data_IF_482776138807
#
_entry.id   IF_482776138807
#
_cell.length_a   1.000
_cell.length_b   1.000
_cell.length_c   1.000
_cell.angle_alpha   90.00
_cell.angle_beta   90.00
_cell.angle_gamma   90.00
#
_symmetry.space_group_name_H-M   'P 1'
#
loop_
_entity.id
_entity.type
_entity.pdbx_description
1 polymer ?
#
# COMPACT_ATOMS: atom_id res chain seq x y z
N UNK A 1 5.48 2.43 -31.88
CA UNK A 1 6.16 1.50 -30.91
C UNK A 1 5.77 2.59 -29.89
N UNK A 2 5.58 3.28 -28.57
CA UNK A 2 6.04 4.14 -27.56
C UNK A 2 7.08 3.14 -26.98
N UNK A 3 8.29 4.70 -26.65
CA UNK A 3 9.50 4.13 -26.45
C UNK A 3 9.36 5.40 -24.84
N UNK A 4 8.65 6.02 -24.53
CA UNK A 4 7.58 6.19 -22.96
C UNK A 4 6.56 5.66 -22.34
N UNK A 5 6.33 6.11 -21.15
CA UNK A 5 4.67 5.83 -21.24
C UNK A 5 4.27 7.33 -21.47
N UNK A 6 3.32 6.83 -21.73
CA UNK A 6 2.33 8.28 -22.29
C UNK A 6 2.03 8.91 -20.99
N UNK A 7 1.75 10.45 -21.03
CA UNK A 7 1.04 11.42 -20.40
C UNK A 7 -0.25 11.33 -20.45
N UNK A 8 -0.62 10.89 -18.40
CA UNK A 8 -2.41 10.32 -17.83
C UNK A 8 -2.72 11.60 -18.55
N UNK A 9 -3.72 11.87 -19.30
CA UNK A 9 -4.58 13.17 -19.52
C UNK A 9 -6.01 12.77 -18.89
N UNK A 10 -7.02 14.08 -18.38
CA UNK A 10 -7.99 13.68 -17.46
C UNK A 10 -8.91 12.67 -18.35
N UNK A 11 -9.02 12.65 -19.83
CA UNK A 11 -9.74 11.89 -20.60
C UNK A 11 -9.31 10.77 -20.78
N UNK A 12 -7.73 10.30 -20.38
CA UNK A 12 -7.14 8.74 -20.21
C UNK A 12 -7.35 8.04 -19.19
N UNK A 13 -7.54 9.29 -18.02
CA UNK A 13 -7.40 8.60 -16.36
C UNK A 13 -8.98 8.31 -16.42
N UNK A 14 -9.73 9.56 -16.65
CA UNK A 14 -11.37 8.62 -16.92
C UNK A 14 -12.13 7.31 -17.79
N UNK A 15 -10.90 7.21 -19.15
CA UNK A 15 -11.13 6.04 -19.46
C UNK A 15 -10.81 4.77 -18.71
N UNK A 16 -9.38 4.86 -18.22
CA UNK A 16 -9.25 4.02 -17.24
C UNK A 16 -9.52 3.84 -15.70
N UNK A 17 -10.18 4.63 -15.45
CA UNK A 17 -11.22 4.54 -14.20
C UNK A 17 -12.51 3.66 -14.78
N UNK A 18 -12.77 3.62 -15.69
CA UNK A 18 -14.16 3.36 -15.92
C UNK A 18 -13.94 1.99 -16.29
N UNK A 19 -12.84 1.66 -17.27
CA UNK A 19 -12.87 0.44 -17.66
C UNK A 19 -11.62 -0.84 -16.79
N UNK A 20 -10.71 -0.16 -16.07
CA UNK A 20 -9.78 -0.37 -15.14
C UNK A 20 -10.01 -0.73 -13.71
N UNK A 21 -11.20 -0.31 -13.26
CA UNK A 21 -11.53 -0.44 -11.80
C UNK A 21 -12.92 -0.95 -11.78
N UNK A 22 -13.09 -2.50 -11.28
CA UNK A 22 -14.27 -2.41 -10.49
C UNK A 22 -14.16 -2.66 -8.76
N UNK A 23 -14.51 -1.14 -8.52
CA UNK A 23 -14.37 -0.72 -7.03
C UNK A 23 -15.87 -1.64 -6.33
N UNK A 24 -15.53 -2.56 -5.80
CA UNK A 24 -17.02 -3.03 -4.63
C UNK A 24 -17.48 -2.18 -4.09
N UNK A 25 -18.85 -1.98 -3.76
CA UNK A 25 -19.94 -1.29 -3.11
C UNK A 25 -19.50 -0.48 -2.10
N UNK A 26 -19.01 -1.73 -0.80
CA UNK A 26 -18.22 -1.15 0.08
C UNK A 26 -17.54 -0.08 0.20
N UNK A 27 -16.42 -0.71 -1.11
CA UNK A 27 -15.18 -0.15 -0.87
C UNK A 27 -15.30 1.76 -1.38
N UNK A 28 -16.30 1.81 -2.69
CA UNK A 28 -16.83 3.27 -3.10
C UNK A 28 -17.81 4.02 -1.94
N UNK A 29 -18.21 3.35 -1.36
CA UNK A 29 -19.09 4.28 -0.04
C UNK A 29 -18.01 4.60 0.72
N UNK A 30 -17.20 3.86 1.08
CA UNK A 30 -15.77 4.23 2.14
C UNK A 30 -14.88 5.65 1.55
N UNK A 31 -14.87 5.38 0.33
CA UNK A 31 -14.12 6.14 -0.49
C UNK A 31 -15.03 7.72 -0.58
N UNK A 32 -16.01 7.29 -0.88
CA UNK A 32 -17.43 8.85 -1.22
C UNK A 32 -16.93 9.66 0.51
N UNK A 33 -17.21 8.43 1.40
CA UNK A 33 -17.16 9.09 2.84
C UNK A 33 -16.19 9.80 3.52
N UNK A 34 -14.49 9.24 2.70
CA UNK A 34 -13.26 9.64 2.98
C UNK A 34 -13.18 11.02 2.13
N UNK A 35 -13.83 11.02 1.08
CA UNK A 35 -13.22 12.50 0.28
C UNK A 35 -14.30 13.56 1.26
N UNK A 36 -15.42 13.40 2.07
CA UNK A 36 -15.25 14.51 2.87
C UNK A 36 -14.34 14.86 4.30
N UNK A 37 -13.50 14.55 4.36
CA UNK A 37 -12.81 14.64 4.92
C UNK A 37 -11.62 15.62 4.36
N UNK A 38 -11.03 16.71 5.09
CA UNK A 38 -10.29 17.45 4.84
C UNK A 38 -8.93 17.20 4.26
N UNK A 39 -8.65 15.66 4.79
CA UNK A 39 -7.58 14.67 4.56
C UNK A 39 -7.38 13.98 3.09
N UNK A 40 -8.98 14.35 2.15
CA UNK A 40 -8.80 13.34 1.56
C UNK A 40 -7.86 12.89 0.47
N UNK A 41 -6.83 13.79 0.19
CA UNK A 41 -5.63 13.25 -0.29
C UNK A 41 -4.30 12.71 0.09
N UNK A 42 -5.09 11.88 1.18
CA UNK A 42 -3.98 10.97 1.71
C UNK A 42 -4.54 9.57 1.41
N UNK A 43 -5.84 9.48 1.13
CA UNK A 43 -6.43 8.06 0.06
C UNK A 43 -5.72 7.78 -0.84
N UNK A 44 -5.13 6.11 -0.99
CA UNK A 44 -4.60 5.78 -2.11
C UNK A 44 -5.73 5.55 -3.19
N UNK A 45 -5.48 5.93 -4.74
CA UNK A 45 -5.98 6.14 -6.34
C UNK A 45 -6.34 4.52 -5.88
N UNK A 46 -7.60 5.06 -6.83
CA UNK A 46 -8.78 3.45 -6.91
C UNK A 46 -8.14 2.54 -8.50
N UNK A 47 -7.67 3.33 -8.86
CA UNK A 47 -6.32 2.47 -10.08
C UNK A 47 -5.34 1.42 -9.01
N UNK A 48 -4.95 2.37 -8.44
CA UNK A 48 -3.73 1.62 -7.42
C UNK A 48 -4.42 0.58 -6.44
N UNK A 49 -5.59 0.69 -5.75
CA UNK A 49 -6.23 0.17 -4.62
C UNK A 49 -6.64 -1.52 -5.90
N UNK A 50 -6.88 -1.10 -6.82
CA UNK A 50 -7.19 -2.45 -7.95
C UNK A 50 -6.27 -3.07 -8.37
N UNK A 51 -5.19 -2.45 -8.90
CA UNK A 51 -3.99 -2.88 -8.99
C UNK A 51 -3.38 -3.67 -8.35
N UNK A 52 -3.45 -3.64 -7.09
CA UNK A 52 -2.63 -4.18 -5.38
C UNK A 52 -3.48 -5.46 -5.21
N UNK A 53 -5.08 -5.51 -5.81
CA UNK A 53 -6.22 -6.08 -5.30
C UNK A 53 -5.57 -7.49 -6.99
N UNK A 54 -5.56 -7.07 -7.43
CA UNK A 54 -5.04 -7.67 -8.91
C UNK A 54 -3.72 -8.78 -8.77
N UNK A 55 -2.73 -8.04 -7.91
CA UNK A 55 -1.29 -8.00 -8.07
C UNK A 55 -1.65 -9.51 -6.67
N UNK A 56 -2.50 -9.18 -5.61
CA UNK A 56 -2.91 -10.29 -4.39
C UNK A 56 -3.62 -11.52 -5.04
N UNK A 57 -4.02 -11.58 -5.94
CA UNK A 57 -4.98 -12.24 -6.59
C UNK A 57 -3.95 -13.23 -7.34
N UNK A 58 -2.74 -12.50 -8.54
CA UNK A 58 -2.18 -13.34 -9.41
C UNK A 58 -1.15 -14.38 -8.56
N UNK A 59 -0.51 -13.49 -7.05
CA UNK A 59 0.57 -14.13 -6.33
C UNK A 59 -0.11 -15.20 -5.51
N UNK A 60 -1.46 -15.39 -5.41
CA UNK A 60 -2.34 -16.29 -4.08
C UNK A 60 -2.78 -15.60 -3.27
N UNK A 61 -2.21 -14.27 -3.12
CA UNK A 61 -2.09 -13.89 -1.74
C UNK A 61 -3.65 -14.36 -0.19
N UNK A 62 -2.78 -14.57 1.00
CA UNK A 62 -3.48 -14.42 1.59
C UNK A 62 -3.60 -13.84 3.21
N UNK A 63 -1.65 -13.20 3.12
CA UNK A 63 -1.83 -12.70 4.26
C UNK A 63 -1.12 -11.10 3.71
N UNK A 64 -1.90 -9.79 4.06
CA UNK A 64 -2.04 -8.92 3.59
C UNK A 64 -0.94 -8.02 4.51
N UNK A 65 -0.11 -7.14 4.91
CA UNK A 65 0.58 -5.83 5.67
C UNK A 65 0.05 -4.59 4.95
N UNK A 66 -0.19 -3.55 5.97
CA UNK A 66 -0.71 -2.29 5.35
C UNK A 66 0.13 -1.82 6.59
N UNK A 67 0.77 -0.77 6.35
CA UNK A 67 1.95 0.51 7.06
C UNK A 67 1.12 1.60 6.40
N UNK A 68 0.11 2.14 7.35
CA UNK A 68 -0.56 3.58 6.96
C UNK A 68 -1.78 3.00 6.29
N UNK A 69 -2.90 2.92 6.97
CA UNK A 69 -4.17 2.64 7.57
C UNK A 69 -4.90 3.83 6.67
N UNK A 70 -4.87 4.96 7.74
CA UNK A 70 -5.74 6.37 7.71
C UNK A 70 -7.37 6.19 8.02
N UNK A 71 -8.29 6.10 6.50
CA UNK A 71 -9.79 5.58 6.68
C UNK A 71 -9.89 4.29 6.69
N UNK A 72 -8.83 3.25 6.19
CA UNK A 72 -8.64 1.83 5.90
C UNK A 72 -9.63 1.34 4.21
N UNK A 73 -9.08 2.12 3.80
CA UNK A 73 -9.56 2.09 2.30
C UNK A 73 -9.14 1.19 1.77
N UNK A 74 -7.60 1.15 1.65
CA UNK A 74 -6.94 0.38 0.93
C UNK A 74 -7.52 -1.20 1.86
N UNK A 75 -7.16 -0.75 3.15
CA UNK A 75 -7.73 -1.97 4.05
C UNK A 75 -8.92 -3.31 3.42
N UNK A 76 -9.54 -2.19 3.06
CA UNK A 76 -10.81 -2.70 2.91
C UNK A 76 -11.28 -3.45 1.68
N UNK A 77 -10.01 -2.92 0.89
CA UNK A 77 -10.40 -3.31 -0.79
C UNK A 77 -9.25 -4.70 -0.82
N UNK A 78 -8.04 -4.71 -0.14
CA UNK A 78 -7.42 -6.02 0.40
C UNK A 78 -8.32 -6.84 0.99
N UNK A 79 -9.26 -6.93 2.24
CA UNK A 79 -9.68 -7.44 2.92
C UNK A 79 -10.49 -8.44 1.85
N UNK A 80 -11.23 -7.34 1.15
CA UNK A 80 -12.58 -8.09 -0.04
C UNK A 80 -11.81 -8.81 -1.04
N UNK A 81 -10.70 -8.37 -1.49
CA UNK A 81 -9.87 -9.65 -2.27
C UNK A 81 -9.41 -10.62 -1.68
N UNK A 82 -8.71 -10.84 -0.93
CA UNK A 82 -7.88 -12.18 -0.51
C UNK A 82 -9.59 -13.28 -0.20
N UNK A 83 -8.96 -14.63 -0.66
CA UNK A 83 -9.73 -15.58 0.15
C UNK A 83 -10.26 -15.39 1.13
N UNK A 84 -11.41 -16.15 1.33
CA UNK A 84 -11.68 -16.52 2.54
C UNK A 84 -10.92 -16.49 4.11
N UNK A 85 -10.29 -17.22 3.93
CA UNK A 85 -9.02 -17.56 4.90
C UNK A 85 -8.08 -16.38 5.24
N UNK A 86 -8.56 -15.57 4.21
CA UNK A 86 -7.29 -14.42 3.91
C UNK A 86 -7.47 -13.64 5.61
N UNK A 87 -6.35 -12.51 5.66
CA UNK A 87 -6.37 -11.92 6.89
C UNK A 87 -5.61 -10.70 6.31
N UNK A 88 -6.36 -9.57 6.95
CA UNK A 88 -5.07 -8.21 6.66
C UNK A 88 -4.47 -7.48 8.13
N UNK A 89 -3.63 -7.29 8.43
CA UNK A 89 -3.07 -6.66 9.34
C UNK A 89 -2.83 -5.23 8.72
N UNK A 90 -2.94 -4.42 9.34
CA UNK A 90 -3.25 -2.86 8.86
C UNK A 90 -2.54 -2.17 10.57
N UNK A 91 -1.47 -0.80 10.51
CA UNK A 91 -0.64 -0.28 10.93
C UNK A 91 -1.12 0.96 10.79
N UNK A 92 -1.65 2.10 12.26
CA UNK A 92 -1.72 3.07 12.03
C UNK A 92 -0.89 4.08 13.21
N UNK A 93 -0.61 5.10 13.30
CA UNK A 93 -0.34 5.72 14.36
C UNK A 93 -1.87 5.95 15.47
N UNK A 94 -2.98 6.25 14.71
CA UNK A 94 -4.14 6.28 15.05
C UNK A 94 -4.91 5.61 14.79
N UNK A 95 -6.43 5.48 15.02
CA UNK A 95 -7.59 4.94 14.82
C UNK A 95 -8.78 5.85 14.61
N UNK A 96 -8.08 7.24 15.08
CA UNK A 96 -9.00 8.66 14.16
C UNK A 96 -10.13 8.28 13.11
N UNK A 97 -9.19 8.53 12.43
CA UNK A 97 -9.77 8.14 10.67
C UNK A 97 -10.81 6.75 10.35
N UNK A 98 -10.01 5.44 11.21
CA UNK A 98 -10.58 4.34 10.64
C UNK A 98 -12.09 4.11 11.40
N UNK A 99 -12.31 5.30 12.67
CA UNK A 99 -13.39 5.24 13.28
C UNK A 99 -14.12 6.01 12.57
N UNK A 100 -13.73 7.33 11.95
CA UNK A 100 -14.67 8.15 11.29
C UNK A 100 -15.29 8.30 10.21
N UNK A 101 -14.67 6.97 9.32
CA UNK A 101 -14.95 6.59 8.04
C UNK A 101 -15.14 5.15 8.03
N UNK A 102 -14.29 4.67 8.42
CA UNK A 102 -13.95 3.03 7.63
C UNK A 102 -14.55 2.04 8.61
N UNK A 103 -14.32 1.79 10.05
CA UNK A 103 -15.20 0.67 10.93
C UNK A 103 -16.51 0.57 10.24
N UNK A 104 -17.38 1.45 10.08
CA UNK A 104 -19.00 1.08 9.45
C UNK A 104 -18.64 0.09 8.60
N UNK A 105 -17.71 0.54 7.24
CA UNK A 105 -17.75 -0.32 6.03
C UNK A 105 -17.29 -1.35 6.28
N UNK A 106 -16.02 -1.51 7.20
CA UNK A 106 -15.80 -2.96 7.37
C UNK A 106 -16.66 -4.00 8.05
N UNK A 107 -17.40 -2.93 8.83
CA UNK A 107 -18.48 -4.14 9.60
C UNK A 107 -19.53 -4.21 8.70
N UNK A 108 -20.43 -3.50 7.78
CA UNK A 108 -21.66 -3.50 7.21
C UNK A 108 -21.16 -4.57 6.09
N UNK A 109 -19.68 -4.59 5.77
CA UNK A 109 -19.26 -5.84 4.45
C UNK A 109 -18.77 -7.29 5.12
N UNK A 110 -18.94 -7.38 6.42
CA UNK A 110 -18.59 -8.37 6.91
C UNK A 110 -16.69 -8.90 7.13
N UNK A 111 -16.02 -7.72 6.67
CA UNK A 111 -14.48 -7.47 6.93
C UNK A 111 -14.00 -7.30 7.79
N UNK A 112 -14.53 -7.10 8.75
CA UNK A 112 -13.96 -6.10 10.38
C UNK A 112 -13.12 -8.06 11.30
N UNK A 113 -13.80 -9.17 11.19
CA UNK A 113 -13.15 -9.97 11.84
C UNK A 113 -12.07 -10.50 10.73
N UNK A 114 -11.73 -9.99 9.83
CA UNK A 114 -10.87 -10.41 9.19
C UNK A 114 -9.09 -9.64 8.87
N UNK A 115 -9.52 -8.22 9.98
CA UNK A 115 -8.93 -6.86 9.68
C UNK A 115 -8.24 -7.24 10.95
N UNK A 116 -7.32 -7.13 11.12
CA UNK A 116 -6.04 -6.81 12.60
C UNK A 116 -5.56 -5.72 12.57
N UNK A 117 -6.67 -4.48 13.30
CA UNK A 117 -6.11 -2.90 13.06
C UNK A 117 -4.77 -2.67 14.51
N UNK A 118 -3.63 -2.75 14.26
CA UNK A 118 -2.70 -2.29 15.33
C UNK A 118 -2.26 -1.03 15.15
N UNK A 119 -2.48 0.13 17.01
CA UNK A 119 -2.10 1.04 16.97
C UNK A 119 -1.28 1.45 17.63
N UNK A 120 -0.38 2.11 17.00
CA UNK A 120 0.75 2.55 17.59
C UNK A 120 1.91 2.69 16.73
N UNK A 121 3.29 3.04 17.14
CA UNK A 121 4.44 3.10 16.21
C UNK A 121 4.55 2.17 15.11
N UNK A 122 4.75 1.92 13.75
CA UNK A 122 4.64 0.77 13.10
C UNK A 122 5.58 0.07 13.30
N UNK A 123 6.91 0.25 12.95
CA UNK A 123 8.49 0.38 13.70
C UNK A 123 7.99 -1.08 14.26
N UNK A 124 7.54 -0.59 15.77
CA UNK A 124 7.70 -1.46 17.21
C UNK A 124 6.53 -3.05 16.19
N UNK A 125 5.59 -2.77 15.78
CA UNK A 125 4.26 -3.72 15.53
C UNK A 125 5.24 -4.13 14.11
N UNK A 126 6.00 -3.74 13.21
CA UNK A 126 6.70 -5.08 12.60
C UNK A 126 7.96 -5.86 13.48
N UNK A 127 8.44 -5.24 14.04
CA UNK A 127 9.49 -6.21 15.05
C UNK A 127 8.66 -7.37 16.12
N UNK A 128 7.39 -6.56 16.49
CA UNK A 128 6.69 -7.45 17.21
C UNK A 128 5.69 -8.70 15.79
N UNK A 129 5.85 -8.29 14.85
CA UNK A 129 5.44 -9.68 13.58
C UNK A 129 6.31 -10.21 13.44
N UNK A 130 7.72 -9.93 13.73
CA UNK A 130 8.81 -10.45 13.44
C UNK A 130 9.59 -11.62 14.42
N UNK A 131 8.56 -11.20 15.35
CA UNK A 131 9.30 -11.60 16.72
C UNK A 131 7.73 -13.23 16.55
N UNK A 132 6.44 -13.04 16.23
CA UNK A 132 5.33 -13.72 16.29
C UNK A 132 4.10 -13.32 15.47
N UNK A 133 4.20 -13.94 14.07
CA UNK A 133 4.54 -15.26 13.64
C UNK A 133 5.90 -15.45 12.78
N UNK A 134 6.68 -14.28 13.10
CA UNK A 134 7.97 -14.61 12.16
C UNK A 134 8.12 -14.25 10.93
N UNK A 135 9.54 -13.98 10.46
CA UNK A 135 9.67 -14.20 9.41
C UNK A 135 8.90 -15.07 7.60
N UNK A 136 8.82 -14.26 6.67
CA UNK A 136 8.08 -14.87 5.48
C UNK A 136 6.88 -15.44 6.17
N UNK A 137 6.07 -14.51 6.89
CA UNK A 137 4.80 -14.88 7.66
C UNK A 137 3.51 -13.80 6.58
N UNK A 138 4.23 -13.04 5.89
CA UNK A 138 3.36 -12.12 4.89
C UNK A 138 3.61 -12.51 2.92
N UNK A 139 2.34 -12.68 2.52
CA UNK A 139 2.41 -12.73 1.09
C UNK A 139 2.88 -11.41 0.55
N UNK A 140 2.26 -10.45 0.78
CA UNK A 140 2.61 -8.89 -0.03
C UNK A 140 2.19 -7.72 1.45
N UNK A 141 3.14 -6.99 1.21
CA UNK A 141 3.51 -5.54 2.19
C UNK A 141 3.17 -4.39 1.40
N UNK A 142 2.48 -3.29 2.04
CA UNK A 142 1.75 -2.06 1.15
C UNK A 142 2.74 -0.55 2.39
N UNK A 143 3.54 -0.53 2.18
CA UNK A 143 4.04 1.02 3.16
C UNK A 143 3.14 2.52 2.18
N UNK A 144 2.36 2.91 2.95
CA UNK A 144 2.09 4.20 2.67
C UNK A 144 2.02 4.62 4.15
N UNK A 145 2.92 5.06 4.83
CA UNK A 145 2.44 6.21 6.37
C UNK A 145 3.50 7.41 5.95
N UNK A 146 4.46 7.79 7.28
CA UNK A 146 5.01 8.66 7.30
C UNK A 146 6.11 8.23 6.60
N UNK A 147 6.81 9.19 5.59
CA UNK A 147 7.91 9.28 4.94
C UNK A 147 9.02 8.91 4.98
N UNK A 148 9.45 8.99 6.40
CA UNK A 148 10.72 9.69 6.88
C UNK A 148 10.66 8.06 7.33
N UNK A 149 10.53 7.27 7.84
CA UNK A 149 10.55 6.07 8.34
C UNK A 149 10.83 5.03 7.18
N UNK A 150 10.43 5.29 5.87
CA UNK A 150 10.36 4.56 4.40
C UNK A 150 11.45 3.34 4.74
N UNK A 151 12.67 3.99 5.10
CA UNK A 151 13.71 2.90 5.26
C UNK A 151 13.70 1.80 6.21
N UNK A 152 13.28 2.12 7.48
CA UNK A 152 13.04 1.48 8.30
C UNK A 152 11.67 0.11 8.06
N UNK A 153 11.09 1.07 7.14
CA UNK A 153 9.46 0.03 7.26
C UNK A 153 9.73 -1.43 5.85
N UNK A 154 10.54 -0.41 4.68
CA UNK A 154 10.97 -1.29 3.97
C UNK A 154 11.93 -2.59 4.37
N UNK A 155 12.86 -2.47 5.48
CA UNK A 155 13.59 -3.25 5.79
C UNK A 155 12.94 -4.42 6.95
N UNK A 156 12.18 -4.51 7.61
CA UNK A 156 11.68 -5.26 8.68
C UNK A 156 10.28 -5.81 7.44
N UNK A 157 9.57 -5.43 6.32
CA UNK A 157 8.66 -6.11 5.76
C UNK A 157 9.34 -6.46 4.38
N UNK A 158 10.98 -6.56 4.43
CA UNK A 158 11.46 -7.25 3.54
C UNK A 158 12.05 -8.56 4.59
N UNK A 159 11.74 -8.46 5.80
CA UNK A 159 11.74 -9.95 6.45
C UNK A 159 10.40 -10.53 6.77
N UNK A 160 9.66 -10.08 6.78
CA UNK A 160 8.23 -9.56 6.80
C UNK A 160 7.63 -10.56 5.76
N UNK A 161 7.78 -10.25 4.36
CA UNK A 161 6.93 -10.85 3.20
C UNK A 161 7.99 -12.29 3.27
N UNK A 162 7.07 -13.80 2.57
CA UNK A 162 7.81 -14.68 2.18
C UNK A 162 8.54 -14.68 0.57
N UNK A 163 9.51 -15.31 0.34
CA UNK A 163 10.13 -15.88 -1.29
C UNK A 163 8.78 -15.64 -1.97
N UNK A 164 8.57 -15.08 -3.32
CA UNK A 164 7.75 -15.10 -4.26
C UNK A 164 6.78 -14.34 -3.89
N UNK A 165 6.80 -13.07 -2.46
CA UNK A 165 6.06 -12.31 -1.79
C UNK A 165 6.62 -10.89 -3.05
N UNK A 166 5.61 -10.25 -2.51
CA UNK A 166 6.03 -8.32 -2.91
C UNK A 166 5.84 -7.28 -1.69
N UNK A 167 6.39 -6.70 -1.74
CA UNK A 167 6.65 -5.35 -1.01
C UNK A 167 6.18 -4.26 -1.66
N UNK A 168 5.10 -3.14 -1.48
CA UNK A 168 4.98 -2.52 -2.58
C UNK A 168 5.65 -0.90 -1.77
N UNK A 169 5.73 0.44 -2.72
CA UNK A 169 5.62 1.03 -1.62
C UNK A 169 5.30 2.47 -2.16
N UNK A 170 4.33 3.14 -2.11
CA UNK A 170 3.94 4.28 -2.39
C UNK A 170 4.36 5.36 -2.59
N UNK A 171 4.26 6.64 -3.01
CA UNK A 171 4.92 7.77 -3.00
C UNK A 171 6.35 7.91 -3.96
N UNK A 172 6.47 6.45 -4.81
CA UNK A 172 7.97 6.55 -5.34
C UNK A 172 8.10 7.77 -6.44
N UNK A 173 7.36 8.43 -6.75
CA UNK A 173 7.64 9.56 -7.40
C UNK A 173 7.55 11.00 -6.45
N UNK A 174 7.02 11.15 -5.85
CA UNK A 174 6.82 11.89 -4.50
C UNK A 174 6.30 13.46 -5.13
N UNK A 175 5.57 13.70 -5.93
CA UNK A 175 5.18 14.39 -6.91
C UNK A 175 6.52 15.24 -7.98
N UNK A 176 7.80 14.05 -8.31
CA UNK A 176 8.10 14.80 -9.12
C UNK A 176 9.71 14.98 -8.41
N UNK A 177 9.88 15.17 -6.79
CA UNK A 177 10.65 15.47 -6.22
C UNK A 177 11.66 14.38 -5.80
N UNK A 178 11.39 13.07 -5.93
CA UNK A 178 12.58 12.59 -6.01
C UNK A 178 13.91 12.72 -7.19
N UNK A 179 12.87 12.87 -8.25
CA UNK A 179 14.51 13.49 -9.17
C UNK A 179 14.75 14.81 -9.33
N UNK A 180 14.61 15.75 -8.32
CA UNK A 180 14.98 17.00 -8.49
C UNK A 180 16.38 16.45 -7.44
N UNK A 181 17.65 17.20 -7.89
CA UNK A 181 19.02 17.17 -7.13
C UNK A 181 18.66 17.74 -5.89
N UNK A 182 18.13 19.17 -5.90
CA UNK A 182 18.16 20.21 -4.79
C UNK A 182 17.22 20.08 -3.87
N UNK A 183 16.59 18.77 -3.89
CA UNK A 183 15.74 18.87 -3.05
C UNK A 183 15.89 17.66 -2.05
N UNK A 184 16.26 18.71 -0.68
CA UNK A 184 16.96 17.75 0.75
C UNK A 184 15.92 18.04 1.73
N UNK A 185 14.77 17.53 1.45
CA UNK A 185 14.24 17.67 2.28
C UNK A 185 13.98 16.15 3.25
N UNK A 186 13.97 15.22 4.05
CA UNK A 186 13.93 14.35 4.75
C UNK A 186 13.21 13.18 4.45
N UNK A 187 11.68 13.55 3.95
CA UNK A 187 11.22 12.93 3.31
C UNK A 187 11.35 12.15 1.62
N UNK A 188 12.03 13.36 1.17
CA UNK A 188 12.41 13.37 -0.28
C UNK A 188 13.72 11.95 0.17
N UNK A 189 14.69 12.13 0.73
CA UNK A 189 15.37 11.57 0.96
C UNK A 189 15.56 10.41 1.19
N UNK A 190 14.27 9.67 2.31
CA UNK A 190 13.84 8.74 2.80
C UNK A 190 13.39 7.78 1.91
N UNK A 191 12.43 8.55 0.83
CA UNK A 191 11.41 7.73 -0.02
C UNK A 191 13.01 7.44 -1.51
N UNK A 192 13.89 8.36 -1.42
CA UNK A 192 14.91 7.82 -2.19
C UNK A 192 16.02 6.97 -1.83
N UNK A 193 16.54 6.72 -0.20
CA UNK A 193 17.03 5.53 0.20
C UNK A 193 16.57 4.35 0.41
N UNK A 194 14.75 4.11 0.97
CA UNK A 194 13.96 2.84 0.53
C UNK A 194 14.08 2.56 -0.90
N UNK A 195 14.22 3.40 -2.03
CA UNK A 195 14.08 3.31 -3.46
C UNK A 195 15.34 2.39 -3.64
N UNK A 196 16.85 3.12 -3.19
CA UNK A 196 17.46 2.46 -2.97
C UNK A 196 18.00 0.79 -2.80
N UNK A 197 17.69 1.46 -1.37
CA UNK A 197 17.57 -0.25 -0.43
C UNK A 197 17.06 -1.25 -1.58
N UNK A 198 15.88 -1.41 -1.74
CA UNK A 198 15.36 -2.35 -2.20
C UNK A 198 15.59 -2.29 -3.86
N UNK A 199 16.59 -1.61 -4.86
CA UNK A 199 16.99 -1.83 -5.65
C UNK A 199 18.57 -2.56 -5.47
N UNK A 200 19.33 -2.42 -4.75
CA UNK A 200 20.41 -2.90 -4.23
C UNK A 200 20.72 -4.38 -3.94
N UNK A 201 19.58 -4.64 -3.40
CA UNK A 201 19.48 -5.53 -2.88
C UNK A 201 19.52 -7.13 -3.78
N UNK A 202 20.44 -7.66 -3.60
CA UNK A 202 20.21 -9.16 -5.22
C UNK A 202 19.37 -10.27 -4.47
N UNK A 203 18.35 -10.30 -2.91
CA UNK A 203 16.89 -11.37 -2.95
C UNK A 203 15.97 -10.59 -3.22
N UNK A 204 15.93 -9.26 -4.16
CA UNK A 204 14.91 -8.74 -4.70
C UNK A 204 14.65 -8.56 -5.93
N UNK A 205 14.06 -8.34 -6.70
CA UNK A 205 13.55 -7.99 -8.61
C UNK A 205 12.84 -6.90 -7.93
N UNK A 206 12.92 -5.82 -8.95
CA UNK A 206 12.57 -3.91 -8.90
C UNK A 206 11.41 -3.94 -9.90
N UNK A 207 10.22 -3.51 -9.77
CA UNK A 207 9.94 -2.51 -10.90
C UNK A 207 9.22 -1.45 -10.14
N UNK A 208 9.34 0.12 -11.07
CA UNK A 208 8.50 0.71 -11.01
C UNK A 208 7.48 1.14 -11.76
N UNK A 209 5.88 1.49 -11.09
CA UNK A 209 5.12 1.73 -11.93
C UNK A 209 4.56 2.93 -11.73
N UNK A 210 4.41 3.49 -12.98
CA UNK A 210 3.56 5.30 -12.69
C UNK A 210 1.84 4.96 -12.96
N UNK A 211 1.38 4.91 -11.47
CA UNK A 211 0.50 4.70 -11.13
C UNK A 211 0.53 5.47 -9.72
N UNK A 212 -0.68 6.25 -9.60
CA UNK A 212 -1.04 7.64 -8.59
C UNK A 212 0.37 8.32 -8.60
N UNK A 213 1.03 8.29 -7.32
CA UNK A 213 2.37 9.46 -7.21
C UNK A 213 3.26 8.07 -7.40
N UNK A 214 3.52 7.16 -8.38
CA UNK A 214 4.30 6.22 -8.35
C UNK A 214 4.26 5.21 -7.35
N UNK A 215 4.28 3.67 -7.60
CA UNK A 215 4.65 2.65 -6.87
C UNK A 215 5.46 1.51 -7.29
N UNK A 216 6.58 1.51 -6.09
CA UNK A 216 7.52 0.87 -6.04
C UNK A 216 7.00 -0.69 -5.83
N UNK A 217 7.62 -1.56 -6.68
CA UNK A 217 6.97 -2.86 -6.49
C UNK A 217 8.69 -4.06 -6.25
N UNK A 218 8.81 -4.47 -5.47
CA UNK A 218 9.25 -5.05 -4.87
C UNK A 218 9.45 -6.38 -4.68
N UNK A 219 9.50 -7.65 -5.64
CA UNK A 219 9.26 -8.73 -5.70
C UNK A 219 10.78 -9.28 -4.76
N UNK A 220 10.23 -10.56 -3.61
CA UNK A 220 11.29 -11.26 -3.34
C UNK A 220 11.27 -12.82 -3.78
N UNK A 221 13.01 -12.53 -4.09
CA UNK A 221 13.28 -13.84 -4.46
C UNK A 221 13.69 -15.00 -3.91
N UNK A 222 13.50 -16.00 -3.92
CA UNK A 222 14.12 -17.26 -3.50
C UNK A 222 15.33 -17.44 -2.76
#
# INVERSE_FOLDING_TARGET
MSRRTDQLTDALHAYMLRWGVDEPAPVRALREDTHRLSQDGWQSSPEQAQFMALLAGAIGAKRFLEIGTFTGYCTLRMALALPADGRVVACDITDEFVEKAGRRHWRESGMEDRIDLRIGPAAQTLEELLADPGPGSFDMAFIDADKEDYPVYFSLCAQLVRPDGLVLIDNAFWGGRVADPDDTRKSTAAIREATRMAFERDDFEVAMVPIGDGLLMARRLR
#
